data_IF_904684905915
#
_entry.id   IF_904684905915
#
_cell.length_a   1.000
_cell.length_b   1.000
_cell.length_c   1.000
_cell.angle_alpha   90.00
_cell.angle_beta   90.00
_cell.angle_gamma   90.00
#
_symmetry.space_group_name_H-M   'P 1'
#
loop_
_entity.id
_entity.type
_entity.pdbx_description
1 polymer ?
#
# COMPACT_ATOMS: atom_id res chain seq x y z
N UNK A 1 -23.94 22.01 8.97
CA UNK A 1 -23.99 20.24 9.62
C UNK A 1 -23.10 20.18 9.61
N UNK A 2 -21.61 19.89 11.10
CA UNK A 2 -20.78 19.27 11.39
C UNK A 2 -20.54 18.26 11.65
N UNK A 3 -18.80 17.96 11.25
CA UNK A 3 -18.51 16.86 12.10
C UNK A 3 -18.90 15.74 12.25
N UNK A 4 -18.20 14.67 11.17
CA UNK A 4 -17.47 13.56 12.34
C UNK A 4 -16.56 13.18 11.86
N UNK A 5 -15.60 13.22 12.41
CA UNK A 5 -13.70 12.89 12.42
C UNK A 5 -13.47 11.97 11.75
N UNK A 6 -12.56 12.49 10.59
CA UNK A 6 -11.65 11.93 10.39
C UNK A 6 -10.28 12.99 10.16
N UNK A 7 -9.54 12.32 11.18
CA UNK A 7 -8.20 12.89 11.46
C UNK A 7 -7.31 11.88 10.35
N UNK A 8 -6.79 12.77 9.30
CA UNK A 8 -5.88 13.07 8.62
C UNK A 8 -4.85 14.19 8.78
N UNK A 9 -4.24 14.51 9.67
CA UNK A 9 -3.13 15.52 10.07
C UNK A 9 -1.88 15.89 8.92
N UNK A 10 -2.39 14.70 7.84
CA UNK A 10 -1.64 15.09 6.69
C UNK A 10 -2.75 15.31 6.00
N UNK A 11 -2.85 16.28 4.65
CA UNK A 11 -4.38 16.68 3.77
C UNK A 11 -4.50 15.62 2.69
N UNK A 12 -3.87 14.71 2.83
CA UNK A 12 -4.23 13.01 1.83
C UNK A 12 -5.64 12.58 2.41
N UNK A 13 -6.78 12.63 1.46
CA UNK A 13 -7.52 11.85 1.98
C UNK A 13 -7.33 10.16 1.67
N UNK A 14 -7.96 9.76 2.81
CA UNK A 14 -7.61 8.13 2.59
C UNK A 14 -7.58 7.05 1.51
N UNK A 15 -8.52 7.36 0.16
CA UNK A 15 -8.76 7.30 -1.14
C UNK A 15 -6.53 7.81 -1.50
N UNK A 16 -6.44 8.93 -1.27
CA UNK A 16 -5.20 9.51 -1.62
C UNK A 16 -3.90 8.50 -1.46
N UNK A 17 -4.13 8.17 -0.13
CA UNK A 17 -3.22 7.30 0.76
C UNK A 17 -3.09 5.97 -0.07
N UNK A 18 -4.28 5.29 -0.56
CA UNK A 18 -4.61 3.87 -1.21
C UNK A 18 -3.81 4.19 -2.40
N UNK A 19 -4.18 4.98 -3.22
CA UNK A 19 -3.58 5.40 -4.39
C UNK A 19 -2.37 5.32 -4.52
N UNK A 20 -1.18 6.06 -3.65
CA UNK A 20 -0.26 6.29 -3.68
C UNK A 20 0.52 5.08 -3.17
N UNK A 21 0.44 4.62 -2.44
CA UNK A 21 0.92 3.26 -1.84
C UNK A 21 0.66 1.38 -3.02
N UNK A 22 -0.97 1.91 -3.35
CA UNK A 22 -0.91 1.27 -4.40
C UNK A 22 0.31 1.00 -5.63
N UNK A 23 0.01 2.78 -6.16
CA UNK A 23 0.96 3.13 -7.43
C UNK A 23 2.31 2.60 -7.00
N UNK A 24 2.63 3.08 -5.75
CA UNK A 24 4.51 2.54 -5.06
C UNK A 24 5.32 1.45 -5.47
N UNK A 25 3.55 0.23 -5.02
CA UNK A 25 3.63 -1.12 -4.83
C UNK A 25 3.81 -1.47 -6.63
N UNK A 26 3.14 -0.89 -7.58
CA UNK A 26 2.83 -1.48 -8.96
C UNK A 26 4.63 -0.96 -9.89
N UNK A 27 4.75 -0.55 -9.18
CA UNK A 27 6.47 0.07 -9.89
C UNK A 27 7.07 -1.16 -9.53
N UNK A 28 6.83 -1.70 -9.08
CA UNK A 28 7.89 -3.07 -8.26
C UNK A 28 7.96 -3.74 -9.55
N UNK A 29 8.97 -4.40 -10.30
CA UNK A 29 8.81 -5.48 -11.30
C UNK A 29 8.32 -6.42 -10.46
N UNK A 30 7.28 -7.29 -11.93
CA UNK A 30 6.45 -8.51 -11.77
C UNK A 30 5.84 -8.44 -11.00
N UNK A 31 5.12 -7.03 -10.67
CA UNK A 31 4.03 -6.87 -10.19
C UNK A 31 2.69 -6.36 -10.84
N UNK A 32 1.94 -7.17 -11.60
CA UNK A 32 0.92 -6.92 -12.40
C UNK A 32 -0.60 -6.19 -11.77
N UNK A 33 -0.91 -6.20 -10.91
CA UNK A 33 -1.83 -5.50 -10.34
C UNK A 33 -1.69 -5.03 -8.87
N UNK A 34 -2.70 -4.25 -8.31
CA UNK A 34 -2.25 -3.77 -7.17
C UNK A 34 -3.26 -3.32 -6.08
N UNK A 35 -3.67 -3.34 -5.47
CA UNK A 35 -4.71 -2.86 -4.82
C UNK A 35 -4.49 -2.64 -2.61
N UNK A 36 -4.93 -1.34 -2.54
CA UNK A 36 -4.51 -0.59 -1.41
C UNK A 36 -5.73 -0.30 -0.30
N UNK A 37 -5.99 -0.57 0.90
CA UNK A 37 -7.35 0.15 1.40
C UNK A 37 -6.95 0.04 2.97
N UNK A 38 -6.82 1.40 3.24
CA UNK A 38 -6.81 1.78 4.39
C UNK A 38 -8.06 1.69 5.25
N UNK A 39 -8.05 1.46 6.42
CA UNK A 39 -8.97 1.55 7.67
C UNK A 39 -8.19 2.12 9.14
N UNK A 40 -8.33 3.43 9.25
CA UNK A 40 -7.66 4.16 10.14
C UNK A 40 -6.28 3.68 10.49
N UNK A 41 -5.41 3.16 10.88
CA UNK A 41 -3.88 2.96 10.84
C UNK A 41 -3.14 1.83 10.57
N UNK A 42 -4.17 1.57 10.01
CA UNK A 42 -3.69 -0.12 9.29
C UNK A 42 -3.73 -0.04 7.88
N UNK A 43 -3.41 -0.21 6.83
CA UNK A 43 -3.20 -0.22 5.50
C UNK A 43 -2.76 -1.78 4.62
N UNK A 44 -3.60 -2.17 4.31
CA UNK A 44 -3.73 -3.45 3.42
C UNK A 44 -3.56 -2.99 2.37
N UNK A 45 -2.41 -3.58 1.56
CA UNK A 45 -1.82 -3.74 0.27
C UNK A 45 -1.57 -5.04 -0.30
N UNK A 46 -2.72 -5.32 -1.20
CA UNK A 46 -2.63 -6.44 -2.11
C UNK A 46 -1.90 -6.21 -3.42
N UNK A 47 -0.95 -7.09 -3.36
CA UNK A 47 -0.24 -6.96 -4.77
C UNK A 47 -0.29 -8.51 -5.82
N UNK A 48 -0.08 -8.45 -6.76
CA UNK A 48 -0.84 -9.66 -7.45
C UNK A 48 0.78 -9.62 -8.71
N UNK A 49 1.55 -11.00 -8.31
CA UNK A 49 2.46 -10.82 -8.86
C UNK A 49 2.25 -12.22 -10.61
N UNK A 50 2.56 -11.65 -11.23
CA UNK A 50 2.70 -12.83 -12.79
C UNK A 50 3.65 -13.60 -12.54
N UNK A 51 5.14 -13.17 -11.94
CA UNK A 51 6.50 -14.15 -12.11
C UNK A 51 6.93 -13.64 -11.05
N UNK A 52 7.97 -14.98 -10.50
CA UNK A 52 9.06 -14.55 -9.59
C UNK A 52 8.77 -14.97 -8.29
N UNK A 53 9.38 -14.87 -7.08
CA UNK A 53 9.59 -14.91 -6.16
C UNK A 53 8.51 -14.68 -4.87
N UNK A 54 6.97 -14.67 -4.33
CA UNK A 54 6.58 -14.00 -3.60
C UNK A 54 7.04 -13.34 -2.32
N UNK A 55 8.32 -14.13 -2.39
CA UNK A 55 8.74 -13.30 -0.75
C UNK A 55 10.15 -12.63 -0.78
N UNK A 56 10.98 -11.97 -2.11
CA UNK A 56 10.97 -11.27 -2.48
C UNK A 56 10.21 -9.77 -2.94
N UNK A 57 9.35 -10.19 -3.64
CA UNK A 57 8.36 -9.50 -4.51
C UNK A 57 7.85 -8.77 -3.15
N UNK A 58 7.25 -9.32 -1.85
CA UNK A 58 7.13 -8.69 -0.80
C UNK A 58 7.59 -8.05 -0.15
N UNK A 59 9.29 -8.58 -0.32
CA UNK A 59 10.34 -7.82 0.30
C UNK A 59 10.29 -6.04 -0.43
N UNK A 60 10.87 -6.55 -1.62
CA UNK A 60 10.51 -5.29 -2.77
C UNK A 60 8.88 -4.16 -2.42
N UNK A 61 7.97 -5.07 -2.48
CA UNK A 61 7.02 -3.98 -1.93
C UNK A 61 6.89 -3.09 -0.79
N UNK A 62 7.12 -3.84 0.20
CA UNK A 62 7.87 -3.00 1.30
C UNK A 62 7.90 -2.26 1.46
N UNK A 63 9.61 -2.16 0.90
CA UNK A 63 10.61 -0.97 0.84
C UNK A 63 9.79 -0.05 -0.09
N UNK A 64 9.33 -0.34 -0.81
CA UNK A 64 8.26 0.77 -2.39
C UNK A 64 7.52 1.50 -1.12
N UNK A 65 6.53 1.01 -0.71
CA UNK A 65 5.46 1.37 0.14
C UNK A 65 5.97 2.23 1.66
N UNK A 66 6.95 1.79 1.78
CA UNK A 66 7.52 2.01 3.47
C UNK A 66 8.45 3.49 3.29
N UNK A 67 8.89 3.80 1.83
CA UNK A 67 9.79 4.64 1.18
C UNK A 67 8.24 5.46 0.85
N UNK A 68 7.48 5.28 0.11
CA UNK A 68 6.05 6.23 -0.07
C UNK A 68 5.69 7.02 0.86
N UNK A 69 5.50 6.28 2.02
CA UNK A 69 5.06 6.40 3.67
C UNK A 69 6.37 7.64 4.33
N UNK A 70 7.03 7.30 4.02
CA UNK A 70 8.01 8.19 4.79
C UNK A 70 7.95 9.65 3.99
N UNK A 71 8.11 9.67 2.75
CA UNK A 71 7.43 10.57 1.74
C UNK A 71 6.38 11.43 2.05
N UNK A 72 4.95 10.75 2.26
CA UNK A 72 4.34 11.19 2.78
C UNK A 72 4.47 12.09 3.76
N UNK A 73 5.14 12.00 5.06
CA UNK A 73 5.45 12.21 6.21
C UNK A 73 4.10 12.34 7.25
N UNK A 74 3.61 11.04 7.26
CA UNK A 74 2.57 10.65 8.13
C UNK A 74 2.64 11.29 9.22
N UNK A 75 1.95 11.47 9.82
CA UNK A 75 2.29 12.04 11.32
C UNK A 75 1.93 11.04 12.47
N UNK A 76 1.59 10.02 12.32
CA UNK A 76 1.96 8.96 12.91
C UNK A 76 1.99 7.46 12.30
N UNK A 77 2.63 6.44 12.42
CA UNK A 77 3.09 4.91 11.88
C UNK A 77 2.49 4.09 11.71
N UNK A 78 2.38 4.01 10.35
CA UNK A 78 0.88 3.03 9.60
C UNK A 78 1.20 1.61 9.62
N UNK A 79 0.78 0.79 10.20
CA UNK A 79 0.94 -0.52 9.92
C UNK A 79 0.21 -1.20 8.98
N UNK A 80 1.27 -1.29 7.93
CA UNK A 80 1.39 -1.97 6.73
C UNK A 80 1.19 -3.47 6.77
N UNK A 81 0.17 -4.00 6.44
CA UNK A 81 -0.02 -5.19 6.05
C UNK A 81 0.37 -5.76 4.54
N UNK A 82 1.14 -6.78 4.07
CA UNK A 82 1.21 -6.65 2.81
C UNK A 82 1.11 -8.20 2.33
N UNK A 83 0.06 -8.47 1.42
CA UNK A 83 0.11 -10.01 0.47
C UNK A 83 -0.11 -10.04 -0.97
N UNK A 84 1.15 -10.75 -0.77
CA UNK A 84 1.13 -11.09 -2.21
C UNK A 84 0.94 -12.27 -3.04
N UNK A 85 0.17 -12.19 -3.84
CA UNK A 85 -0.90 -13.30 -4.44
C UNK A 85 0.16 -13.45 -6.24
N UNK A 86 0.11 -14.99 -6.13
CA UNK A 86 0.66 -15.08 -7.82
C UNK A 86 -0.72 -15.94 -8.25
N UNK A 87 -0.68 -15.28 -9.47
CA UNK A 87 -1.56 -16.50 -10.44
C UNK A 87 -1.06 -17.59 -10.84
N UNK A 88 -0.55 -18.64 -9.72
CA UNK A 88 -0.30 -19.82 -9.60
C UNK A 88 -0.99 -20.90 -9.86
N UNK A 89 -1.92 -20.52 -11.12
CA UNK A 89 -2.33 -21.45 -11.44
C UNK A 89 -3.48 -20.96 -12.55
N UNK A 90 -3.08 -21.14 -13.84
CA UNK A 90 -3.78 -22.05 -14.88
C UNK A 90 -2.56 -22.51 -16.09
#
# INVERSE_FOLDING_TARGET
MQDRGTGIETGLARRGLDRALAAAAGSVDGITRTAARTRGRRTTLTAHAALGDPAEQRTAVRAAATARLTELRTARPQRLRIRITTDREN
#
